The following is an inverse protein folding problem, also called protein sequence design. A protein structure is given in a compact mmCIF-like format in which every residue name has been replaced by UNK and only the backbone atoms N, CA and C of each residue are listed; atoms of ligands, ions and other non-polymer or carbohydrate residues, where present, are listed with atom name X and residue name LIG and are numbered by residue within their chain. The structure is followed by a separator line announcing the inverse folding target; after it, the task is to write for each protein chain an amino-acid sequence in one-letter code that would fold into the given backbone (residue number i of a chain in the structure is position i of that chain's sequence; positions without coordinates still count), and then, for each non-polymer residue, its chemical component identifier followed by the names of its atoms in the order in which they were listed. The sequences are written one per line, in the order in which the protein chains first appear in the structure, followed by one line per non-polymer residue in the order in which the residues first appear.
data_IF_451404037451
#
_entry.id   IF_451404037451
#
_cell.length_a   1.000
_cell.length_b   1.000
_cell.length_c   1.000
_cell.angle_alpha   90.00
_cell.angle_beta   90.00
_cell.angle_gamma   90.00
#
_symmetry.space_group_name_H-M   'P 1'
#
loop_
_entity.id
_entity.type
_entity.pdbx_description
1 polymer ?
#
# COMPACT_ATOMS: atom_id res chain seq x y z
N UNK A 1 -37.99 -25.43 -38.07
CA UNK A 1 -38.09 -26.43 -37.39
C UNK A 1 -35.99 -26.26 -37.15
N UNK A 2 -36.10 -25.67 -35.77
CA UNK A 2 -36.07 -26.32 -33.95
C UNK A 2 -34.97 -26.67 -33.86
N UNK A 3 -34.26 -26.60 -33.26
CA UNK A 3 -33.51 -26.81 -31.59
C UNK A 3 -32.76 -27.98 -32.08
N UNK A 4 -31.31 -27.80 -31.54
CA UNK A 4 -31.38 -28.30 -29.79
C UNK A 4 -29.70 -27.98 -29.51
N UNK A 5 -29.43 -26.70 -29.42
CA UNK A 5 -28.63 -26.15 -27.68
C UNK A 5 -28.54 -27.60 -27.16
N UNK A 6 -27.58 -28.58 -27.00
CA UNK A 6 -27.61 -29.20 -25.70
C UNK A 6 -26.48 -28.43 -24.91
N UNK A 7 -27.03 -28.10 -23.37
CA UNK A 7 -26.45 -27.49 -22.40
C UNK A 7 -25.58 -29.01 -21.49
N UNK A 8 -24.58 -28.26 -21.73
CA UNK A 8 -23.67 -28.58 -20.07
C UNK A 8 -23.13 -28.15 -18.94
N UNK A 9 -24.60 -28.00 -18.79
CA UNK A 9 -24.67 -28.25 -16.81
C UNK A 9 -24.24 -29.01 -16.13
N UNK A 10 -23.33 -29.52 -15.50
CA UNK A 10 -22.78 -29.95 -14.42
C UNK A 10 -21.54 -29.73 -14.53
N UNK A 11 -20.41 -29.46 -13.83
CA UNK A 11 -19.47 -29.23 -12.19
C UNK A 11 -19.23 -28.16 -12.03
N UNK A 12 -20.46 -27.32 -11.14
CA UNK A 12 -20.24 -26.56 -9.99
C UNK A 12 -20.76 -27.68 -9.01
N UNK A 13 -19.63 -28.19 -8.49
CA UNK A 13 -19.67 -28.61 -6.86
C UNK A 13 -18.66 -28.30 -6.28
N UNK A 14 -18.88 -27.65 -5.33
CA UNK A 14 -17.80 -26.92 -4.09
C UNK A 14 -17.13 -25.94 -3.74
N UNK A 15 -17.54 -24.81 -4.64
CA UNK A 15 -17.26 -23.39 -3.66
C UNK A 15 -18.63 -22.74 -3.70
N UNK A 16 -18.88 -23.04 -2.37
CA UNK A 16 -19.84 -22.34 -1.13
C UNK A 16 -18.90 -21.74 -0.78
N UNK A 17 -18.80 -19.62 -1.22
CA UNK A 17 -18.58 -18.99 -0.56
C UNK A 17 -18.32 -19.28 1.09
N UNK A 18 -16.96 -19.16 1.64
CA UNK A 18 -17.37 -18.77 3.05
C UNK A 18 -18.35 -17.78 3.31
N UNK A 19 -19.61 -18.21 3.90
CA UNK A 19 -20.10 -16.62 4.46
C UNK A 19 -19.75 -16.24 5.89
N UNK A 20 -19.53 -15.20 6.04
CA UNK A 20 -19.18 -14.41 7.23
C UNK A 20 -19.57 -14.94 8.06
N UNK A 21 -19.44 -16.37 8.83
CA UNK A 21 -20.29 -17.18 10.42
C UNK A 21 -20.14 -16.21 11.24
N UNK A 22 -19.22 -15.04 11.12
CA UNK A 22 -18.80 -14.39 12.83
C UNK A 22 -19.15 -12.71 12.29
N UNK A 23 -19.59 -11.95 10.56
CA UNK A 23 -19.92 -10.81 10.77
C UNK A 23 -18.67 -9.48 11.03
N UNK A 24 -17.69 -10.51 11.11
CA UNK A 24 -16.24 -9.83 11.25
C UNK A 24 -15.94 -9.14 9.38
N UNK A 25 -15.37 -7.59 9.14
CA UNK A 25 -14.91 -7.22 8.17
C UNK A 25 -14.00 -7.86 7.42
N UNK A 26 -13.74 -8.02 6.15
CA UNK A 26 -12.27 -8.75 5.57
C UNK A 26 -11.54 -7.77 6.00
N UNK A 27 -11.10 -7.62 6.91
CA UNK A 27 -9.64 -7.17 7.98
C UNK A 27 -8.97 -8.44 7.90
N UNK A 28 -7.55 -8.13 7.13
CA UNK A 28 -6.46 -9.32 7.40
C UNK A 28 -6.93 -9.85 8.52
N UNK A 29 -7.17 -11.39 7.82
CA UNK A 29 -7.50 -12.53 9.01
C UNK A 29 -6.48 -13.03 9.66
N UNK A 30 -5.21 -12.40 10.05
CA UNK A 30 -3.93 -12.60 10.30
C UNK A 30 -3.81 -11.62 11.91
N UNK A 31 -4.15 -12.75 13.04
CA UNK A 31 -4.06 -12.23 14.01
C UNK A 31 -2.91 -11.67 14.49
N UNK A 32 -2.78 -10.16 14.59
CA UNK A 32 -1.49 -9.37 14.98
C UNK A 32 -1.27 -10.23 16.55
N UNK A 33 -2.40 -10.42 16.92
CA UNK A 33 -2.56 -11.03 18.43
C UNK A 33 -1.26 -11.48 18.85
N UNK A 34 -0.24 -10.81 19.96
CA UNK A 34 0.70 -11.31 20.28
C UNK A 34 1.98 -11.39 19.80
N UNK A 35 1.66 -10.10 18.58
CA UNK A 35 3.16 -9.93 17.71
C UNK A 35 4.40 -9.19 18.69
N UNK A 36 5.16 -9.43 18.69
CA UNK A 36 5.92 -8.50 19.50
C UNK A 36 6.73 -7.21 18.68
N UNK A 37 6.93 -7.39 17.19
CA UNK A 37 7.41 -6.49 16.35
C UNK A 37 6.73 -7.07 14.93
N UNK A 38 6.21 -5.64 13.88
CA UNK A 38 5.56 -6.12 12.71
C UNK A 38 6.57 -4.93 11.86
N UNK A 39 6.86 -5.28 10.74
CA UNK A 39 7.68 -4.65 9.54
C UNK A 39 6.93 -4.82 8.32
N UNK A 40 6.61 -3.23 7.58
CA UNK A 40 5.92 -3.41 6.78
C UNK A 40 6.38 -2.91 5.82
N UNK A 41 6.51 -3.51 4.30
CA UNK A 41 6.91 -3.18 3.07
C UNK A 41 5.47 -2.70 2.48
N UNK A 42 5.91 -1.62 1.52
CA UNK A 42 4.85 -0.71 0.47
C UNK A 42 5.51 -0.59 -0.70
N UNK A 43 4.76 -1.42 -1.61
CA UNK A 43 5.11 -0.54 -3.56
C UNK A 43 3.83 0.09 -4.15
N UNK A 44 2.77 -0.75 -3.68
CA UNK A 44 1.53 -0.10 -4.47
C UNK A 44 0.86 1.21 -3.64
N UNK A 45 0.57 1.07 -2.33
CA UNK A 45 -0.38 1.62 -1.68
C UNK A 45 0.09 2.36 0.00
N UNK A 46 -0.22 3.71 0.39
CA UNK A 46 0.12 3.63 1.48
C UNK A 46 -0.23 2.97 2.54
N UNK A 47 0.25 2.12 3.48
CA UNK A 47 -0.26 1.58 4.74
C UNK A 47 -1.13 1.90 5.44
N UNK A 48 -3.09 0.82 5.32
CA UNK A 48 -3.48 1.32 6.25
C UNK A 48 -2.97 2.25 7.77
N UNK A 49 -2.25 2.06 8.69
CA UNK A 49 -1.89 2.48 9.29
C UNK A 49 -1.64 4.57 9.59
N UNK A 50 -0.85 4.59 8.03
CA UNK A 50 -0.44 5.50 7.86
C UNK A 50 -1.61 6.45 7.25
N UNK A 51 -2.65 5.92 6.61
CA UNK A 51 -3.58 6.51 5.86
C UNK A 51 -4.47 7.27 6.51
N UNK A 52 -4.62 8.86 5.86
CA UNK A 52 -5.84 9.81 6.27
C UNK A 52 -6.64 9.15 5.75
N UNK A 53 -8.09 9.74 6.39
CA UNK A 53 -9.28 9.95 5.66
C UNK A 53 -9.61 9.77 4.51
N UNK A 54 -8.97 10.85 4.14
CA UNK A 54 -9.54 11.00 2.29
C UNK A 54 -8.95 10.11 1.77
N UNK A 55 -7.42 9.70 1.86
CA UNK A 55 -6.52 8.31 0.88
C UNK A 55 -7.55 7.30 1.24
N UNK A 56 -7.85 6.93 2.45
CA UNK A 56 -8.92 6.23 2.66
C UNK A 56 -9.95 5.34 2.14
N UNK A 57 -10.60 6.75 2.37
CA UNK A 57 -11.85 6.78 1.30
C UNK A 57 -11.57 6.70 -0.62
N UNK A 58 -10.58 7.21 -0.59
CA UNK A 58 -10.17 7.09 -2.08
C UNK A 58 -9.71 5.70 -2.46
N UNK A 59 -8.66 4.79 -1.41
CA UNK A 59 -8.35 3.52 -1.60
C UNK A 59 -10.09 2.55 -1.80
N UNK A 60 -10.72 2.46 -0.69
CA UNK A 60 -12.02 2.11 -0.94
C UNK A 60 -13.14 1.82 -2.06
N UNK A 61 -12.59 2.95 -2.78
CA UNK A 61 -13.35 3.29 -4.31
C UNK A 61 -13.10 2.69 -5.50
N UNK A 62 -11.41 1.84 -4.71
CA UNK A 62 -11.03 0.83 -5.64
C UNK A 62 -11.46 -0.45 -5.39
N UNK A 63 -12.27 -1.33 -6.07
CA UNK A 63 -12.14 -2.56 -5.44
C UNK A 63 -10.94 -3.28 -5.08
N UNK A 64 -10.16 -3.74 -5.91
CA UNK A 64 -9.02 -4.27 -5.93
C UNK A 64 -7.89 -3.94 -4.68
N UNK A 65 -8.41 -3.00 -4.62
CA UNK A 65 -7.41 -1.81 -2.95
C UNK A 65 -7.88 -2.64 -1.62
N UNK A 66 -9.71 -2.54 -1.57
CA UNK A 66 -10.13 -3.21 -0.74
C UNK A 66 -9.93 -4.50 -0.59
N UNK A 67 -10.10 -4.93 -1.71
CA UNK A 67 -9.74 -6.79 -1.67
C UNK A 67 -8.47 -6.95 -0.89
N UNK A 68 -7.17 -5.90 -1.39
CA UNK A 68 -5.86 -6.66 -0.96
C UNK A 68 -5.72 -6.01 0.74
N UNK A 69 -6.83 -5.72 1.15
CA UNK A 69 -6.80 -5.03 2.68
C UNK A 69 -5.49 -4.11 2.88
N UNK A 70 -5.43 -2.85 2.17
CA UNK A 70 -4.81 -2.40 2.10
C UNK A 70 -5.80 -0.64 3.12
N UNK A 71 -6.72 -0.75 3.13
CA UNK A 71 -7.49 0.37 3.72
C UNK A 71 -8.12 0.32 5.27
N UNK A 72 -8.00 -0.90 6.07
CA UNK A 72 -8.52 -1.24 7.17
C UNK A 72 -7.21 -1.77 8.19
N UNK A 73 -6.37 -1.69 7.87
CA UNK A 73 -5.23 -2.68 8.54
C UNK A 73 -5.10 -1.81 10.11
N UNK A 74 -5.49 -2.28 10.95
CA UNK A 74 -5.28 -1.92 12.36
C UNK A 74 -4.34 -2.38 13.22
N UNK A 75 -3.15 -1.78 13.41
CA UNK A 75 -1.75 -1.94 14.30
C UNK A 75 -2.70 -2.77 15.50
N UNK A 76 -1.70 -3.65 16.59
CA UNK A 76 -2.67 -3.88 17.79
C UNK A 76 -1.49 -2.25 18.91
N UNK A 77 -1.78 -2.17 19.56
CA UNK A 77 -1.38 -1.26 20.82
C UNK A 77 -0.35 -1.59 21.11
N UNK A 78 0.72 -0.78 21.19
CA UNK A 78 2.24 -0.98 22.08
C UNK A 78 3.10 -1.80 20.92
N UNK A 79 2.48 -2.78 20.04
CA UNK A 79 3.71 -3.35 19.42
C UNK A 79 4.64 -2.56 18.19
N UNK A 80 5.95 -2.15 18.37
CA UNK A 80 6.25 -1.50 17.45
C UNK A 80 6.44 -2.10 16.04
N UNK A 81 6.31 -0.85 15.31
CA UNK A 81 5.99 -1.24 13.74
C UNK A 81 7.24 -0.18 13.04
N UNK A 82 7.88 -1.04 11.90
CA UNK A 82 8.45 -0.37 10.70
C UNK A 82 8.08 -0.28 9.89
N UNK A 83 7.71 0.28 8.98
CA UNK A 83 7.42 0.72 7.72
C UNK A 83 8.14 1.28 7.11
N UNK A 84 8.35 0.44 5.89
CA UNK A 84 9.29 0.91 4.54
C UNK A 84 8.34 1.04 3.36
N UNK A 85 8.46 2.16 2.70
CA UNK A 85 7.76 2.81 1.42
C UNK A 85 8.34 2.52 0.38
N UNK A 86 8.18 2.53 -0.96
CA UNK A 86 8.43 2.78 -1.96
C UNK A 86 7.84 4.13 -2.40
N UNK A 87 8.82 5.13 -3.14
CA UNK A 87 8.16 6.76 -3.48
C UNK A 87 6.54 6.36 -4.36
N UNK A 88 6.86 5.21 -5.25
CA UNK A 88 5.98 5.29 -5.91
C UNK A 88 4.52 5.11 -5.20
N UNK A 89 4.35 5.03 -3.94
CA UNK A 89 2.87 4.53 -3.58
C UNK A 89 2.37 5.86 -3.19
N UNK A 90 3.31 6.99 -4.00
CA UNK A 90 3.27 8.39 -3.57
C UNK A 90 2.82 9.32 -4.98
N UNK A 91 3.16 8.43 -5.74
CA UNK A 91 3.40 9.23 -7.25
C UNK A 91 1.96 8.49 -8.03
N UNK A 92 1.31 7.54 -7.08
CA UNK A 92 -0.50 6.53 -7.77
C UNK A 92 -1.43 8.13 -7.69
N UNK A 93 -1.05 9.14 -7.02
CA UNK A 93 -2.28 10.04 -6.89
C UNK A 93 -3.53 9.92 -6.41
N UNK A 94 -3.36 8.88 -5.33
CA UNK A 94 -4.80 7.86 -4.88
C UNK A 94 -5.64 8.92 -4.49
N UNK A 95 -7.01 9.42 -4.52
CA UNK A 95 -7.87 10.37 -4.58
C UNK A 95 -7.53 11.87 -5.19
N UNK A 96 -6.31 11.88 -5.91
CA UNK A 96 -5.97 12.93 -6.53
C UNK A 96 -4.82 14.15 -5.37
N UNK A 97 -5.26 14.94 -5.70
CA UNK A 97 -3.79 16.11 -6.12
C UNK A 97 -3.92 16.33 -4.38
N UNK A 98 -5.05 16.73 -4.06
CA UNK A 98 -5.26 17.53 -2.88
C UNK A 98 -5.15 16.48 -1.73
N UNK A 99 -5.66 15.17 -1.79
CA UNK A 99 -5.63 14.18 -1.54
C UNK A 99 -4.03 13.64 -1.00
N UNK A 100 -3.49 13.63 -2.15
CA UNK A 100 -2.25 13.18 -1.83
C UNK A 100 -1.42 14.08 -1.24
N UNK A 101 -1.51 15.44 -1.43
CA UNK A 101 -0.92 16.70 -0.54
C UNK A 101 -1.14 16.44 0.91
N UNK A 102 -1.99 16.01 1.36
CA UNK A 102 -2.72 15.50 2.67
C UNK A 102 -2.26 14.89 3.16
N UNK A 103 -2.10 13.65 2.69
CA UNK A 103 -0.98 12.57 2.50
C UNK A 103 0.02 12.07 3.15
N UNK A 104 0.95 13.00 2.35
CA UNK A 104 2.43 13.34 2.05
C UNK A 104 2.24 14.29 3.73
N UNK A 105 2.02 15.69 3.86
CA UNK A 105 1.63 16.13 5.02
C UNK A 105 1.27 15.42 6.22
N UNK A 106 0.51 14.95 6.12
CA UNK A 106 0.52 13.47 7.27
C UNK A 106 1.70 13.05 7.33
N UNK A 107 2.44 11.85 6.38
CA UNK A 107 3.00 11.45 6.34
C UNK A 107 4.66 12.24 7.44
N UNK A 108 4.92 13.49 6.53
CA UNK A 108 5.73 14.70 7.27
C UNK A 108 5.53 14.44 8.95
N UNK A 109 4.09 14.70 9.60
CA UNK A 109 4.00 14.63 10.66
C UNK A 109 3.96 13.07 11.33
N UNK A 110 4.18 12.28 10.72
CA UNK A 110 4.48 10.71 11.52
C UNK A 110 5.98 10.44 11.42
N UNK A 111 6.53 11.10 10.78
CA UNK A 111 8.20 10.74 10.42
C UNK A 111 8.76 11.29 11.94
N UNK A 112 8.33 11.92 12.21
CA UNK A 112 8.55 12.63 13.73
C UNK A 112 9.32 11.87 14.91
N UNK A 113 10.46 11.41 15.21
CA UNK A 113 10.95 10.36 15.52
C UNK A 113 10.11 9.77 16.76
N UNK A 114 9.74 10.60 17.41
CA UNK A 114 8.68 10.87 19.04
C UNK A 114 7.60 9.81 18.82
N UNK A 115 6.74 9.72 17.82
CA UNK A 115 5.77 8.73 17.39
C UNK A 115 5.58 7.43 16.52
N UNK A 116 6.39 7.50 15.78
CA UNK A 116 6.40 6.05 15.15
C UNK A 116 8.28 5.91 15.12
N UNK A 117 8.87 4.58 15.29
CA UNK A 117 10.17 4.24 15.64
C UNK A 117 10.68 4.16 14.30
N UNK A 118 10.23 3.82 13.16
CA UNK A 118 10.87 3.70 11.93
C UNK A 118 9.20 4.27 11.00
N UNK A 119 9.63 5.31 10.06
CA UNK A 119 9.16 4.80 8.76
C UNK A 119 10.44 5.37 7.52
N UNK A 120 10.32 4.09 6.82
CA UNK A 120 11.71 4.64 5.96
C UNK A 120 10.86 4.48 4.39
N UNK A 121 11.84 5.46 3.37
CA UNK A 121 11.38 5.89 2.35
C UNK A 121 12.32 5.73 1.39
N UNK A 122 11.87 4.75 0.40
CA UNK A 122 12.94 4.24 -0.88
C UNK A 122 12.22 5.13 -2.15
N UNK A 123 13.58 6.25 -2.36
CA UNK A 123 13.00 7.18 -3.64
C UNK A 123 13.02 6.09 -4.40
N UNK A 124 12.53 6.63 -5.89
CA UNK A 124 12.61 6.89 -6.99
C UNK A 124 13.85 6.52 -7.56
N UNK A 125 14.47 6.81 -7.70
CA UNK A 125 15.94 7.55 -8.25
C UNK A 125 16.82 6.68 -7.50
N UNK A 126 16.68 5.74 -6.33
CA UNK A 126 17.48 4.87 -5.43
C UNK A 126 18.50 3.65 -6.62
N UNK A 127 19.55 3.61 -7.04
CA UNK A 127 20.28 2.57 -7.85
C UNK A 127 20.19 1.47 -7.11
N UNK A 128 19.25 0.44 -7.72
CA UNK A 128 19.35 -1.39 -7.58
C UNK A 128 20.25 -1.77 -8.75
N UNK A 129 20.36 -3.09 -7.57
CA UNK A 129 20.98 -4.28 -7.98
C UNK A 129 19.61 -5.13 -8.45
N UNK A 130 19.59 -6.25 -8.95
CA UNK A 130 18.31 -7.37 -9.30
C UNK A 130 17.18 -8.15 -8.04
N UNK A 131 18.62 -7.84 -7.38
CA UNK A 131 17.85 -8.64 -5.94
C UNK A 131 17.23 -7.24 -4.90
N UNK A 132 17.16 -6.11 -5.58
CA UNK A 132 16.65 -4.89 -4.68
C UNK A 132 15.61 -4.60 -5.18
N UNK A 133 15.47 -5.31 -6.74
CA UNK A 133 13.87 -4.67 -7.15
C UNK A 133 12.84 -4.93 -6.22
N UNK A 134 11.80 -3.56 -6.31
CA UNK A 134 10.82 -3.49 -5.80
C UNK A 134 10.17 -4.94 -5.79
N UNK A 135 9.68 -5.51 -4.66
CA UNK A 135 8.51 -6.83 -4.66
C UNK A 135 7.20 -6.83 -4.38
N UNK A 136 6.33 -7.43 -4.17
CA UNK A 136 5.01 -7.87 -3.63
C UNK A 136 4.78 -6.86 -2.43
N UNK A 137 4.00 -6.32 -1.93
CA UNK A 137 4.38 -5.36 -0.88
C UNK A 137 3.75 -6.92 -0.26
N UNK A 138 4.68 -6.77 1.32
CA UNK A 138 4.56 -7.82 2.36
C UNK A 138 4.82 -7.45 3.96
N UNK A 139 4.35 -8.31 4.77
CA UNK A 139 4.19 -7.97 6.00
C UNK A 139 5.26 -9.30 6.87
N UNK A 140 6.31 -8.39 7.84
CA UNK A 140 6.61 -9.49 8.85
C UNK A 140 6.15 -9.56 9.88
N UNK A 141 5.83 -10.47 10.57
CA UNK A 141 5.90 -10.48 12.25
C UNK A 141 6.92 -11.47 13.02
N UNK A 142 7.09 -10.55 13.55
CA UNK A 142 8.17 -11.70 14.87
C UNK A 142 9.84 -12.36 14.00
N UNK A 143 9.69 -11.88 12.78
CA UNK A 143 10.17 -12.66 11.66
C UNK A 143 10.50 -14.19 11.31
N UNK A 144 9.20 -14.18 12.17
CA UNK A 144 8.37 -16.04 12.09
C UNK A 144 7.21 -16.28 11.36
N UNK A 145 6.30 -15.06 10.82
CA UNK A 145 5.58 -15.18 9.51
C UNK A 145 5.47 -14.05 8.52
N UNK A 146 5.23 -14.55 7.27
CA UNK A 146 5.17 -13.46 6.52
C UNK A 146 3.88 -13.27 5.83
N UNK A 147 3.19 -12.26 5.77
CA UNK A 147 1.53 -11.75 4.59
C UNK A 147 2.26 -11.02 3.66
N UNK A 148 1.57 -11.72 2.63
CA UNK A 148 1.23 -11.10 1.27
C UNK A 148 -0.09 -10.80 1.15
N UNK A 149 -0.29 -9.77 0.98
CA UNK A 149 -1.56 -9.03 1.09
C UNK A 149 -2.48 -9.53 -1.01
N UNK A 150 -1.91 -10.98 -1.02
CA UNK A 150 -2.96 -11.18 -2.76
C UNK A 150 -4.05 -11.48 -2.27
N UNK A 151 -4.68 -11.20 -3.11
CA UNK A 151 -6.50 -11.13 -3.74
C UNK A 151 -6.43 -12.08 -4.30
N UNK A 152 -7.66 -12.78 -4.10
CA UNK A 152 -8.99 -12.54 -3.08
C UNK A 152 -8.25 -12.84 -1.61
N UNK A 153 -7.10 -13.55 -0.93
CA UNK A 153 -6.77 -14.29 0.41
C UNK A 153 -5.86 -13.87 0.17
N UNK A 154 -5.11 -13.71 1.49
CA UNK A 154 -3.86 -13.61 1.95
C UNK A 154 -2.94 -14.70 1.83
N UNK A 155 -1.69 -14.68 1.83
CA UNK A 155 -0.72 -15.84 1.77
C UNK A 155 0.08 -15.74 2.93
N UNK A 156 -0.25 -16.79 3.67
CA UNK A 156 0.64 -16.74 5.29
C UNK A 156 1.46 -17.79 4.97
N UNK A 157 3.21 -17.33 5.37
CA UNK A 157 4.04 -18.13 5.06
C UNK A 157 4.93 -18.23 6.19
N UNK A 158 4.84 -19.32 7.02
CA UNK A 158 5.45 -19.96 8.76
C UNK A 158 6.76 -20.71 8.25
N UNK A 159 6.92 -21.00 7.00
CA UNK A 159 8.52 -21.96 7.05
C UNK A 159 9.64 -20.99 7.38
N UNK A 160 10.89 -21.11 7.70
CA UNK A 160 11.76 -20.61 8.11
C UNK A 160 12.32 -20.01 7.22
N UNK A 161 12.30 -20.95 6.11
CA UNK A 161 13.28 -20.80 4.79
C UNK A 161 12.66 -19.87 4.15
N UNK A 162 11.15 -19.36 3.93
CA UNK A 162 10.52 -18.79 3.47
C UNK A 162 10.30 -17.90 3.97
N UNK A 163 10.15 -17.19 5.66
CA UNK A 163 10.28 -16.38 6.55
C UNK A 163 11.68 -15.44 6.17
N UNK A 164 12.88 -16.36 5.95
CA UNK A 164 14.60 -16.07 5.85
C UNK A 164 14.72 -15.23 4.53
N UNK A 165 13.65 -15.73 3.39
CA UNK A 165 13.79 -14.85 2.09
C UNK A 165 13.29 -13.64 2.28
N UNK A 166 12.06 -13.10 2.92
CA UNK A 166 11.62 -11.79 2.97
C UNK A 166 12.37 -11.25 4.12
N UNK A 167 12.73 -11.33 5.31
CA UNK A 167 13.79 -10.57 6.12
C UNK A 167 14.62 -10.53 5.38
N UNK A 168 15.28 -11.50 4.64
CA UNK A 168 16.75 -10.92 4.06
C UNK A 168 16.21 -9.49 3.24
N UNK A 169 14.98 -9.87 2.10
CA UNK A 169 14.91 -8.81 1.12
C UNK A 169 14.61 -7.42 1.97
N UNK A 170 13.68 -7.80 2.95
CA UNK A 170 13.37 -6.49 3.97
C UNK A 170 14.62 -5.67 4.12
N UNK A 171 15.72 -6.11 4.92
CA UNK A 171 17.48 -5.60 5.04
C UNK A 171 18.12 -5.31 3.56
N UNK A 172 18.05 -5.95 2.84
CA UNK A 172 18.27 -5.39 1.35
C UNK A 172 17.59 -4.02 0.81
N UNK A 173 16.14 -3.93 0.70
CA UNK A 173 15.60 -2.84 0.61
C UNK A 173 15.93 -1.46 2.01
N UNK A 174 15.88 -1.99 2.96
CA UNK A 174 16.11 -1.06 3.88
C UNK A 174 18.00 0.04 3.67
N UNK A 175 18.34 -0.87 3.02
CA UNK A 175 20.25 -0.23 2.60
C UNK A 175 19.64 0.91 1.63
N UNK A 176 18.63 0.61 0.95
CA UNK A 176 18.19 2.46 -0.14
C UNK A 176 16.98 2.90 0.38
N UNK A 177 16.86 2.90 1.91
CA UNK A 177 15.67 3.55 2.20
C UNK A 177 16.25 4.97 2.97
N UNK A 178 15.94 6.16 2.79
CA UNK A 178 15.68 6.92 3.97
C UNK A 178 15.49 6.85 4.58
N UNK A 179 15.52 7.74 6.11
CA UNK A 179 15.11 7.76 7.32
C UNK A 179 15.00 9.14 8.10
N UNK A 180 14.37 9.16 8.89
CA UNK A 180 14.88 10.51 9.75
C UNK A 180 14.34 11.72 8.92
N UNK A 181 15.98 12.42 9.65
CA UNK A 181 15.44 13.77 8.68
C UNK A 181 15.91 13.80 7.14
N UNK A 182 16.23 12.90 6.47
CA UNK A 182 16.52 12.77 4.98
C UNK A 182 15.47 12.84 4.34
N UNK A 183 14.70 11.36 5.15
CA UNK A 183 13.53 11.00 4.61
C UNK A 183 12.42 12.29 4.77
N UNK A 184 12.23 12.84 5.94
CA UNK A 184 11.72 14.38 5.78
C UNK A 184 11.92 15.51 4.54
N UNK A 185 13.10 15.82 4.22
CA UNK A 185 13.36 16.51 3.74
C UNK A 185 13.30 16.02 1.94
N UNK A 186 13.19 14.93 1.61
CA UNK A 186 12.77 14.40 0.66
C UNK A 186 11.01 14.49 0.44
N UNK A 187 10.39 13.94 1.39
CA UNK A 187 8.77 14.07 1.64
C UNK A 187 8.88 15.64 1.43
N UNK A 188 9.35 16.41 1.77
CA UNK A 188 9.22 18.13 1.84
C UNK A 188 8.79 18.15 0.68
N UNK A 189 10.42 17.92 -0.03
CA UNK A 189 10.73 18.30 -1.55
C UNK A 189 9.08 17.51 -2.85
N UNK A 190 9.21 16.72 -2.42
CA UNK A 190 7.88 15.68 -3.41
C UNK A 190 6.72 16.80 -2.95
N UNK A 191 6.34 17.23 -1.69
CA UNK A 191 5.19 18.29 -1.10
C UNK A 191 5.26 19.51 -2.38
N UNK A 192 6.20 20.23 -1.83
CA UNK A 192 6.90 21.10 -2.83
C UNK A 192 6.38 21.16 -4.42
N UNK A 193 6.92 19.69 -4.71
CA UNK A 193 6.52 19.76 -6.32
C UNK A 193 4.93 19.04 -6.70
N UNK A 194 4.25 18.79 -5.92
CA UNK A 194 2.79 18.82 -5.84
C UNK A 194 2.36 20.42 -6.05
N UNK A 195 2.68 20.79 -5.06
CA UNK A 195 1.75 22.56 -4.77
C UNK A 195 1.89 22.80 -6.47
N UNK A 196 0.56 24.04 -6.45
CA UNK A 196 0.09 24.42 -8.09
C UNK A 196 1.05 24.97 -8.32
N UNK A 197 1.99 25.19 -9.33
CA UNK A 197 2.69 25.53 -10.17
C UNK A 197 1.94 27.10 -10.33
N UNK A 198 2.79 27.92 -10.05
CA UNK A 198 2.51 29.41 -11.05
C UNK A 198 1.64 29.67 -11.75
N UNK A 199 2.37 28.17 -13.03
CA UNK A 199 1.26 27.65 -14.62
C UNK A 199 0.56 26.95 -14.29
N UNK A 200 -0.01 26.34 -13.02
CA UNK A 200 -1.57 25.88 -13.14
C UNK A 200 -2.23 26.82 -12.53
N UNK A 201 -1.76 27.96 -11.52
CA UNK A 201 -2.83 28.69 -10.72
C UNK A 201 -2.80 30.03 -12.34
N UNK A 202 -2.23 29.79 -13.10
CA UNK A 202 -2.35 30.87 -14.38
C UNK A 202 -3.71 30.32 -15.46
N UNK A 203 -3.39 28.69 -15.46
CA UNK A 203 -4.30 27.80 -16.17
C UNK A 203 -5.86 28.16 -15.36
N UNK A 204 -5.91 27.68 -14.40
CA UNK A 204 -7.19 28.11 -13.33
C UNK A 204 -7.80 29.43 -13.56
N UNK A 205 -7.35 30.32 -14.21
CA UNK A 205 -7.53 31.95 -14.13
C UNK A 205 -7.92 32.10 -15.32
N UNK A 206 -7.21 31.73 -16.29
CA UNK A 206 -7.74 31.75 -17.80
C UNK A 206 -8.96 30.64 -18.25
N UNK A 207 -9.31 29.66 -17.61
CA UNK A 207 -9.82 28.61 -18.17
C UNK A 207 -10.31 28.46 -19.57
N UNK A 208 -8.50 27.82 -19.97
CA UNK A 208 -7.90 27.40 -20.97
C UNK A 208 -7.66 25.96 -20.82
N UNK A 209 -8.43 25.20 -21.17
CA UNK A 209 -8.81 24.01 -21.99
C UNK A 209 -7.74 22.93 -21.11
N UNK A 210 -8.71 21.52 -21.35
CA UNK A 210 -8.18 20.53 -21.92
C UNK A 210 -8.90 20.28 -22.98
N UNK A 211 -8.86 20.41 -24.35
CA UNK A 211 -9.30 19.72 -25.37
C UNK A 211 -8.89 17.89 -25.47
N UNK A 212 -9.91 17.36 -24.95
CA UNK A 212 -9.89 15.97 -25.18
C UNK A 212 -9.55 15.59 -26.27
N UNK A 213 -8.26 15.74 -26.85
CA UNK A 213 -7.82 14.57 -28.23
C UNK A 213 -8.40 13.76 -28.10
N UNK A 214 -9.59 13.41 -28.90
CA UNK A 214 -10.32 12.50 -29.36
C UNK A 214 -9.34 12.18 -30.78
N UNK A 215 -8.20 11.16 -31.12
CA UNK A 215 -7.61 11.07 -32.18
C UNK A 215 -8.22 9.56 -32.41
N UNK A 216 -8.63 8.75 -33.59
CA UNK A 216 -9.15 7.03 -33.86
C UNK A 216 -8.74 6.54 -33.09
#
# INVERSE_FOLDING_TARGET
MTATVRNEQRRNAGLTRPSSALGLPITWGVPWHGARRIQIYASTLVPGPLQIYGYREAVRSYPLARECGHDEAVLPNGVPVTFMLEESVLHHQVGGHDVMCAQISHLLGVLDPAKYDSVSLIPLHAVRRPEELPMEPFVIIDSRQVVLPVTPVPVVLEHREQTSRYTAAFARLHRLALTGFSASQHLSGLLSTLAPTSEDLANIREGSDLPCAATA
#
